data_IF_341313797319
#
_entry.id   IF_341313797319
#
_cell.length_a   1.000
_cell.length_b   1.000
_cell.length_c   1.000
_cell.angle_alpha   90.00
_cell.angle_beta   90.00
_cell.angle_gamma   90.00
#
_symmetry.space_group_name_H-M   'P 1'
#
loop_
_entity.id
_entity.type
_entity.pdbx_description
1 polymer ?
#
# COMPACT_ATOMS: atom_id res chain seq x y z
N UNK A 1 -19.15 -11.96 -10.16
CA UNK A 1 -17.82 -11.91 -9.42
C UNK A 1 -17.62 -11.20 -8.70
N UNK A 2 -16.97 -10.69 -7.37
CA UNK A 2 -16.99 -9.87 -6.26
C UNK A 2 -15.65 -8.76 -7.50
N UNK A 3 -15.95 -7.89 -6.88
CA UNK A 3 -14.81 -6.60 -7.41
C UNK A 3 -13.46 -6.83 -6.45
N UNK A 4 -12.29 -7.22 -7.26
CA UNK A 4 -11.38 -7.50 -6.59
C UNK A 4 -10.17 -6.05 -6.54
N UNK A 5 -10.34 -6.12 -5.22
CA UNK A 5 -9.01 -4.89 -4.96
C UNK A 5 -7.93 -5.48 -4.91
N UNK A 6 -6.56 -4.98 -5.15
CA UNK A 6 -5.44 -5.84 -4.82
C UNK A 6 -4.26 -3.90 -3.93
N UNK A 7 -3.84 -4.33 -3.24
CA UNK A 7 -3.28 -3.47 -2.46
C UNK A 7 -1.41 -3.67 -3.26
N UNK A 8 -1.03 -3.20 -3.91
CA UNK A 8 0.39 -2.75 -4.56
C UNK A 8 1.29 -2.20 -4.44
N UNK A 9 2.39 -2.70 -4.45
CA UNK A 9 3.60 -1.38 -4.18
C UNK A 9 4.58 -1.30 -5.30
N UNK A 10 5.13 -0.27 -5.94
CA UNK A 10 6.05 0.11 -6.76
C UNK A 10 7.44 -0.28 -6.07
N UNK A 11 7.93 -1.56 -6.84
CA UNK A 11 8.88 -1.97 -6.25
C UNK A 11 10.32 -1.40 -6.95
N UNK A 12 9.92 -0.70 -8.56
CA UNK A 12 11.07 -0.71 -9.98
C UNK A 12 11.17 0.70 -10.10
N UNK A 13 12.27 1.29 -10.38
CA UNK A 13 12.95 2.45 -10.44
C UNK A 13 12.03 2.51 -12.03
N UNK A 14 11.19 3.77 -12.75
CA UNK A 14 11.44 3.94 -14.22
C UNK A 14 12.08 3.72 -14.97
N UNK A 15 11.83 3.27 -16.05
CA UNK A 15 13.45 3.12 -17.21
C UNK A 15 13.28 4.46 -17.49
N UNK A 16 14.74 5.07 -17.41
CA UNK A 16 15.50 5.96 -17.70
C UNK A 16 15.81 6.95 -16.60
N UNK A 17 16.02 6.10 -14.68
CA UNK A 17 16.21 6.57 -13.70
C UNK A 17 14.94 7.91 -13.22
N UNK A 18 13.90 7.69 -13.85
CA UNK A 18 12.84 8.34 -12.99
C UNK A 18 12.28 7.45 -11.76
N UNK A 19 12.41 8.70 -10.68
CA UNK A 19 11.87 8.36 -9.22
C UNK A 19 10.23 7.42 -9.30
N UNK A 20 9.37 7.67 -9.64
CA UNK A 20 8.49 7.71 -10.52
C UNK A 20 7.82 7.26 -11.50
N UNK A 21 6.31 6.29 -11.72
CA UNK A 21 5.96 5.90 -12.51
C UNK A 21 4.67 6.69 -12.76
N UNK A 22 4.12 7.31 -14.17
CA UNK A 22 3.32 7.72 -14.55
C UNK A 22 2.21 6.95 -14.22
N UNK A 23 0.73 7.31 -14.08
CA UNK A 23 -0.21 6.87 -14.19
C UNK A 23 -0.57 6.35 -15.58
N UNK A 24 -0.33 7.11 -16.41
CA UNK A 24 -0.70 7.08 -17.52
C UNK A 24 -0.63 6.02 -18.26
N UNK A 25 1.27 5.53 -18.03
CA UNK A 25 1.81 4.53 -18.50
C UNK A 25 1.64 2.97 -17.74
N UNK A 26 0.82 3.03 -16.83
CA UNK A 26 0.33 1.33 -15.99
C UNK A 26 -0.54 0.95 -17.35
N UNK A 27 0.59 -0.25 -17.62
CA UNK A 27 -0.22 -1.19 -18.91
C UNK A 27 -0.62 -2.66 -17.92
N UNK A 28 -2.18 -2.59 -18.41
CA UNK A 28 -2.44 -4.41 -17.85
C UNK A 28 -2.18 -5.34 -19.29
N UNK A 29 -1.83 -6.56 -18.62
CA UNK A 29 -1.61 -7.60 -19.85
C UNK A 29 -3.07 -8.15 -20.54
N UNK A 30 -4.26 -7.46 -20.04
CA UNK A 30 -5.35 -7.65 -20.90
C UNK A 30 -5.88 -6.17 -21.28
N UNK A 31 -6.40 -5.64 -22.19
CA UNK A 31 -7.18 -4.14 -22.11
C UNK A 31 -7.94 -4.00 -20.84
N UNK A 32 -7.20 -2.02 -20.49
CA UNK A 32 -8.37 -1.91 -18.96
C UNK A 32 -10.00 -1.88 -19.74
N UNK A 33 -10.47 -2.28 -18.74
CA UNK A 33 -12.30 -1.62 -18.35
C UNK A 33 -12.38 -0.56 -18.60
N UNK A 34 -12.49 0.15 -19.61
CA UNK A 34 -13.00 1.70 -19.58
C UNK A 34 -14.33 1.52 -19.77
N UNK A 35 -14.73 3.15 -19.18
CA UNK A 35 -16.13 3.31 -19.13
C UNK A 35 -16.50 4.64 -19.83
N UNK A 36 -17.67 5.07 -20.04
CA UNK A 36 -17.56 6.04 -21.10
C UNK A 36 -17.54 7.59 -20.24
N UNK A 37 -17.15 7.37 -18.60
CA UNK A 37 -16.93 8.54 -18.08
C UNK A 37 -16.34 8.24 -16.69
N UNK A 38 -15.59 9.11 -16.54
CA UNK A 38 -14.15 9.18 -15.19
C UNK A 38 -14.86 8.58 -14.23
N UNK A 39 -16.13 7.66 -13.92
CA UNK A 39 -16.59 7.63 -12.72
C UNK A 39 -16.30 5.71 -12.68
N UNK A 40 -17.36 5.49 -11.54
CA UNK A 40 -17.42 4.08 -11.83
C UNK A 40 -17.97 2.52 -12.38
N UNK A 41 -17.26 1.40 -12.70
CA UNK A 41 -17.36 0.71 -13.49
C UNK A 41 -16.36 0.25 -14.32
N UNK A 42 -15.48 1.11 -13.89
CA UNK A 42 -14.07 1.01 -15.14
C UNK A 42 -13.06 0.34 -14.05
N UNK A 43 -11.49 -0.34 -14.56
CA UNK A 43 -10.65 0.02 -13.88
C UNK A 43 -9.97 1.47 -12.99
N UNK A 44 -9.69 1.31 -11.70
CA UNK A 44 -9.10 2.15 -11.02
C UNK A 44 -7.68 1.80 -10.72
N UNK A 45 -7.15 3.02 -10.29
CA UNK A 45 -6.30 3.53 -9.34
C UNK A 45 -6.43 4.29 -8.17
N UNK A 46 -6.20 3.99 -6.73
CA UNK A 46 -6.50 4.80 -5.73
C UNK A 46 -5.20 5.12 -4.70
N UNK A 47 -4.98 6.30 -4.90
CA UNK A 47 -3.91 6.75 -4.42
C UNK A 47 -4.30 7.09 -2.67
N UNK A 48 -3.40 7.02 -1.64
CA UNK A 48 -3.88 7.35 -0.22
C UNK A 48 -3.30 8.86 -0.59
N UNK A 49 -4.10 9.53 0.13
CA UNK A 49 -3.85 11.04 0.30
C UNK A 49 -3.51 11.02 1.90
N UNK A 50 -2.37 11.09 2.10
CA UNK A 50 -2.21 11.46 3.79
C UNK A 50 -2.31 12.69 4.15
N UNK A 51 -2.19 13.75 3.52
CA UNK A 51 -2.74 14.94 4.17
C UNK A 51 -4.39 15.25 4.65
N UNK A 52 -5.04 14.66 4.11
CA UNK A 52 -6.62 14.54 3.88
C UNK A 52 -7.42 13.29 4.56
N UNK A 53 -6.25 12.39 4.73
CA UNK A 53 -7.35 10.96 5.01
C UNK A 53 -7.94 10.40 4.14
N UNK A 54 -7.61 10.23 2.88
CA UNK A 54 -8.79 10.04 1.88
C UNK A 54 -7.85 9.58 0.51
N UNK A 55 -9.15 8.65 0.07
CA UNK A 55 -8.38 8.20 -1.44
C UNK A 55 -8.74 9.02 -2.58
N UNK A 56 -7.60 9.80 -3.39
CA UNK A 56 -7.61 10.18 -4.71
C UNK A 56 -7.36 9.02 -5.70
N UNK A 57 -8.94 8.95 -6.70
CA UNK A 57 -9.25 7.77 -7.54
C UNK A 57 -9.17 8.45 -9.01
N UNK A 58 -8.46 7.40 -9.71
CA UNK A 58 -8.43 7.58 -11.27
C UNK A 58 -9.10 6.52 -11.78
N UNK A 59 -9.75 6.63 -12.71
CA UNK A 59 -10.12 5.98 -13.75
C UNK A 59 -9.68 5.62 -15.25
N UNK A 60 -10.13 4.39 -15.80
CA UNK A 60 -9.77 4.09 -16.90
C UNK A 60 -11.43 4.29 -17.48
N UNK A 61 -10.82 5.81 -18.93
CA UNK A 61 -11.77 6.49 -18.92
C UNK A 61 -11.98 6.01 -20.78
N UNK A 62 -12.68 5.40 -21.17
CA UNK A 62 -12.77 5.21 -22.77
C UNK A 62 -14.15 6.63 -23.57
N UNK A 63 -12.74 7.38 -23.94
CA UNK A 63 -12.90 8.41 -24.79
C UNK A 63 -13.35 8.15 -26.48
N UNK A 64 -13.52 7.23 -27.01
CA UNK A 64 -13.76 6.75 -28.27
C UNK A 64 -13.19 7.11 -29.33
N UNK A 65 -13.35 7.73 -30.10
CA UNK A 65 -11.77 7.67 -30.86
C UNK A 65 -10.60 9.04 -30.66
N UNK A 66 -11.07 9.59 -29.41
CA UNK A 66 -9.74 10.18 -28.61
C UNK A 66 -8.58 9.62 -28.40
N UNK A 67 -9.30 8.30 -28.01
CA UNK A 67 -8.37 7.47 -27.71
C UNK A 67 -8.42 7.19 -26.04
N UNK A 68 -7.92 5.95 -25.30
CA UNK A 68 -8.47 6.54 -23.95
C UNK A 68 -7.79 6.45 -22.92
N UNK A 69 -7.91 6.91 -21.77
CA UNK A 69 -7.01 7.47 -20.84
C UNK A 69 -7.30 7.32 -19.38
N UNK A 70 -5.83 7.49 -18.88
CA UNK A 70 -6.34 7.56 -17.07
C UNK A 70 -6.66 8.94 -17.13
N UNK A 71 -7.59 9.27 -15.71
CA UNK A 71 -8.63 10.05 -15.77
C UNK A 71 -8.32 9.94 -14.01
N UNK A 72 -8.34 11.30 -13.52
CA UNK A 72 -8.65 12.32 -12.15
C UNK A 72 -10.14 11.76 -11.86
N UNK A 73 -10.84 11.27 -10.80
CA UNK A 73 -12.38 11.60 -9.97
C UNK A 73 -12.62 12.93 -10.63
N UNK A 74 -13.73 13.03 -11.90
CA UNK A 74 -14.73 13.95 -11.59
C UNK A 74 -13.45 15.13 -13.24
N UNK A 75 -12.34 14.53 -13.65
CA UNK A 75 -11.90 15.12 -14.64
C UNK A 75 -11.99 14.64 -15.92
N UNK A 76 -12.07 15.06 -16.83
CA UNK A 76 -12.12 14.70 -18.33
C UNK A 76 -11.03 14.66 -19.67
N UNK A 77 -9.54 15.01 -18.60
CA UNK A 77 -8.49 15.38 -19.20
C UNK A 77 -7.34 13.90 -18.49
N UNK A 78 -6.21 13.00 -19.69
CA UNK A 78 -5.25 12.49 -19.11
C UNK A 78 -4.90 12.88 -18.17
N UNK A 79 -4.57 12.04 -16.70
CA UNK A 79 -3.76 12.74 -15.64
C UNK A 79 -2.58 12.18 -16.28
N UNK A 80 -1.63 13.61 -15.01
CA UNK A 80 -0.28 13.71 -15.01
C UNK A 80 0.14 13.25 -13.87
N UNK A 81 -0.22 12.90 -13.10
CA UNK A 81 -0.09 12.17 -11.64
C UNK A 81 1.23 11.03 -12.26
N UNK A 82 1.83 10.87 -11.09
CA UNK A 82 2.72 9.69 -10.82
C UNK A 82 2.56 8.55 -9.57
N UNK A 83 2.88 7.46 -9.57
CA UNK A 83 3.04 7.24 -8.38
C UNK A 83 4.88 6.85 -7.69
N UNK A 84 4.93 7.27 -7.21
CA UNK A 84 6.56 7.14 -6.44
C UNK A 84 7.29 5.96 -5.89
N UNK A 85 8.11 5.13 -6.23
CA UNK A 85 8.78 4.88 -5.83
C UNK A 85 8.89 4.18 -4.44
N UNK A 86 8.07 2.77 -4.06
CA UNK A 86 8.09 2.52 -2.97
C UNK A 86 6.69 3.62 -2.31
N UNK A 87 5.79 3.61 -3.09
CA UNK A 87 4.20 4.25 -3.03
C UNK A 87 3.43 3.24 -3.21
N UNK A 88 2.17 3.41 -2.46
CA UNK A 88 1.68 1.85 -2.36
C UNK A 88 0.54 2.12 -2.97
N UNK A 89 -0.34 1.76 -4.00
CA UNK A 89 -1.51 1.86 -4.66
C UNK A 89 -2.52 1.23 -4.54
N UNK A 90 -3.60 1.13 -4.28
CA UNK A 90 -4.87 -0.13 -4.89
C UNK A 90 -5.18 -0.13 -6.46
N UNK A 91 -5.19 -1.19 -6.91
CA UNK A 91 -5.37 -1.24 -8.43
C UNK A 91 -7.06 -2.20 -7.97
N UNK A 92 -8.10 -1.77 -8.51
CA UNK A 92 -9.41 -2.04 -8.62
C UNK A 92 -9.70 -2.44 -9.93
N UNK A 93 -9.83 -4.10 -10.39
CA UNK A 93 -10.97 -4.46 -11.58
C UNK A 93 -12.28 -4.32 -11.43
N UNK A 94 -12.32 -3.50 -12.76
CA UNK A 94 -13.68 -3.18 -13.04
C UNK A 94 -14.97 -4.01 -13.10
N UNK A 95 -16.26 -4.31 -12.37
CA UNK A 95 -17.30 -5.34 -12.48
C UNK A 95 -17.04 -5.97 -13.73
N UNK A 96 -17.04 -7.53 -13.91
CA UNK A 96 -17.13 -7.66 -15.29
C UNK A 96 -16.48 -7.96 -16.16
N UNK A 97 -15.00 -7.24 -15.61
CA UNK A 97 -13.69 -7.65 -16.22
C UNK A 97 -12.93 -8.52 -16.13
N UNK A 98 -12.43 -9.73 -17.13
CA UNK A 98 -11.56 -10.11 -17.31
C UNK A 98 -10.42 -10.29 -15.98
N UNK A 99 -10.16 -11.07 -15.31
CA UNK A 99 -8.92 -11.57 -14.60
C UNK A 99 -8.15 -11.11 -15.86
N UNK A 100 -6.48 -10.18 -14.98
CA UNK A 100 -5.71 -9.21 -15.95
C UNK A 100 -4.93 -9.69 -14.74
N UNK A 101 -3.51 -9.11 -15.34
CA UNK A 101 -1.98 -9.65 -15.15
C UNK A 101 -1.71 -7.74 -15.35
N UNK A 102 -1.37 -7.15 -13.72
CA UNK A 102 -0.86 -5.75 -13.85
C UNK A 102 0.52 -5.71 -13.76
N UNK A 103 1.28 -5.48 -14.96
CA UNK A 103 2.41 -5.67 -15.42
C UNK A 103 3.26 -4.29 -15.20
N UNK A 104 3.91 -4.18 -13.59
CA UNK A 104 5.30 -3.32 -13.46
C UNK A 104 6.34 -3.49 -14.18
N UNK A 105 6.95 -2.58 -14.56
CA UNK A 105 7.88 -2.91 -15.12
C UNK A 105 9.32 -1.94 -15.12
N UNK A 106 10.53 -2.09 -14.68
CA UNK A 106 11.54 -0.90 -14.19
C UNK A 106 12.59 -1.58 -13.90
N UNK A 107 13.99 -0.51 -13.53
CA UNK A 107 15.11 -1.33 -12.98
C UNK A 107 14.87 -1.64 -11.71
N UNK A 108 15.53 -2.50 -11.13
CA UNK A 108 15.50 -2.65 -9.46
C UNK A 108 17.08 -1.75 -9.36
N UNK A 109 16.41 -0.94 -8.44
CA UNK A 109 17.70 -0.71 -7.81
C UNK A 109 18.45 -1.06 -6.99
N UNK A 110 19.43 -1.18 -6.75
CA UNK A 110 20.39 -1.93 -5.42
C UNK A 110 20.00 -1.35 -4.32
N UNK A 111 18.93 -1.83 -3.06
CA UNK A 111 18.65 -0.99 -1.80
C UNK A 111 20.19 -0.84 -1.45
N UNK A 112 21.03 0.05 -1.48
CA UNK A 112 22.14 0.31 -1.07
C UNK A 112 21.52 1.46 0.68
N UNK A 113 20.90 0.58 1.35
CA UNK A 113 20.33 1.02 2.22
C UNK A 113 19.01 0.58 2.98
N UNK A 114 18.41 1.12 4.04
CA UNK A 114 17.11 0.53 4.69
C UNK A 114 16.22 1.35 4.10
N UNK A 115 15.26 0.77 4.03
CA UNK A 115 13.98 1.86 3.75
C UNK A 115 12.97 2.35 4.76
N UNK A 116 13.57 4.27 4.73
CA UNK A 116 13.24 4.76 6.04
C UNK A 116 11.95 5.79 5.19
N UNK A 117 10.70 5.18 6.34
CA UNK A 117 9.79 6.07 5.98
C UNK A 117 9.25 7.36 7.66
N UNK A 118 9.95 8.08 6.57
CA UNK A 118 9.55 9.42 7.65
C UNK A 118 8.61 10.09 7.95
N UNK A 119 8.41 10.61 8.63
CA UNK A 119 7.67 11.37 8.87
C UNK A 119 6.06 10.98 9.56
N UNK A 120 6.26 9.62 10.26
CA UNK A 120 4.98 9.16 10.62
C UNK A 120 4.21 10.02 12.00
N UNK A 121 3.54 10.35 11.87
CA UNK A 121 3.26 11.48 12.83
C UNK A 121 1.97 10.28 13.93
N UNK A 122 1.69 10.65 15.43
CA UNK A 122 0.24 10.12 16.16
C UNK A 122 -0.79 10.26 15.15
N UNK A 123 -1.38 8.52 15.76
CA UNK A 123 -3.03 8.73 14.74
C UNK A 123 -2.78 9.15 13.82
N UNK A 124 -1.94 9.17 12.61
CA UNK A 124 -2.16 8.98 11.18
C UNK A 124 -1.86 7.87 10.41
N UNK A 125 -2.75 7.80 9.53
CA UNK A 125 -2.24 6.21 8.67
C UNK A 125 -1.80 6.71 7.42
N UNK A 126 -0.49 6.08 7.13
CA UNK A 126 0.38 6.05 6.01
C UNK A 126 0.36 4.75 5.23
N UNK A 127 -0.08 4.63 3.84
CA UNK A 127 0.01 3.31 3.02
C UNK A 127 1.30 3.38 2.73
N UNK A 128 1.97 2.32 3.02
CA UNK A 128 3.61 1.76 2.83
C UNK A 128 3.62 0.68 2.10
N UNK A 129 5.07 0.81 1.07
CA UNK A 129 4.79 -0.58 0.03
C UNK A 129 6.20 -1.17 0.76
N UNK A 130 5.60 -2.31 0.53
CA UNK A 130 6.77 -3.46 0.91
C UNK A 130 7.62 -3.53 -0.38
N UNK A 131 9.25 -3.36 -0.68
CA UNK A 131 9.79 -3.39 -1.65
C UNK A 131 10.66 -4.46 -1.94
N UNK A 132 10.43 -5.26 -1.39
CA UNK A 132 11.66 -6.56 -1.55
C UNK A 132 10.51 -7.49 -2.06
N UNK A 133 12.11 -8.39 -2.77
CA UNK A 133 10.90 -9.28 -4.01
C UNK A 133 10.38 -10.74 -2.90
N UNK A 134 10.57 -11.03 -1.47
CA UNK A 134 10.57 -11.59 -0.84
C UNK A 134 9.90 -11.23 0.21
N UNK A 135 8.40 -12.41 0.77
CA UNK A 135 7.90 -11.81 2.00
C UNK A 135 8.09 -11.82 2.75
N UNK A 136 7.85 -10.75 3.95
CA UNK A 136 8.54 -10.39 5.21
C UNK A 136 7.24 -10.55 6.18
N UNK A 137 8.48 -11.26 7.28
CA UNK A 137 7.31 -11.68 8.86
C UNK A 137 7.27 -10.51 9.35
N UNK A 138 5.76 -10.27 9.66
CA UNK A 138 5.75 -8.84 10.22
C UNK A 138 6.20 -9.10 12.05
N UNK A 139 6.53 -9.96 12.57
CA UNK A 139 7.38 -10.38 13.47
C UNK A 139 9.10 -9.48 13.26
N UNK A 140 8.99 -9.84 12.21
CA UNK A 140 10.41 -8.96 11.46
C UNK A 140 10.60 -7.36 11.94
N UNK A 141 9.26 -6.68 12.08
CA UNK A 141 8.83 -5.31 12.34
C UNK A 141 9.77 -4.91 13.64
N UNK A 142 10.41 -5.77 14.44
CA UNK A 142 10.76 -5.82 15.78
C UNK A 142 11.99 -4.57 15.93
N UNK A 143 12.39 -4.42 14.86
CA UNK A 143 14.01 -3.79 14.63
C UNK A 143 13.76 -2.11 14.38
N UNK A 144 12.69 -1.70 14.86
CA UNK A 144 12.40 -0.20 14.44
C UNK A 144 13.79 0.74 15.05
N UNK A 145 13.88 1.64 14.38
CA UNK A 145 14.70 3.03 15.36
C UNK A 145 13.65 3.98 15.47
N UNK A 146 13.60 4.00 16.79
CA UNK A 146 12.61 4.35 17.29
C UNK A 146 11.52 3.48 18.36
N UNK A 147 10.78 4.37 19.26
CA UNK A 147 10.26 3.20 20.53
C UNK A 147 8.78 3.04 19.83
N UNK A 148 8.63 1.74 19.35
CA UNK A 148 7.39 1.39 18.43
C UNK A 148 6.33 2.03 20.30
N UNK A 149 5.17 2.76 19.28
CA UNK A 149 4.17 2.21 20.26
C UNK A 149 3.17 1.05 20.58
N UNK A 150 3.85 0.57 21.71
CA UNK A 150 2.75 -0.30 22.10
C UNK A 150 1.76 -0.43 23.36
N UNK A 151 1.07 -1.31 23.40
CA UNK A 151 -0.10 -1.32 24.37
C UNK A 151 0.07 -2.47 24.78
N UNK A 152 -1.28 -2.41 26.21
CA UNK A 152 -0.93 -3.99 27.39
C UNK A 152 -1.84 -4.85 26.78
N UNK A 153 -2.53 -4.55 25.80
CA UNK A 153 -3.45 -5.49 24.72
C UNK A 153 -3.27 -5.39 23.53
N UNK A 154 -3.46 -6.51 22.66
CA UNK A 154 -3.30 -6.55 21.44
C UNK A 154 -4.65 -5.75 20.69
N UNK A 155 -4.86 -4.71 21.08
CA UNK A 155 -6.49 -3.53 20.21
C UNK A 155 -5.72 -2.22 20.36
N UNK A 156 -6.81 -1.30 20.12
CA UNK A 156 -6.51 -0.08 19.75
C UNK A 156 -5.36 0.46 20.81
N UNK A 157 -4.54 2.05 20.50
CA UNK A 157 -3.92 2.54 20.67
C UNK A 157 -2.28 2.30 20.38
N UNK A 158 -1.83 1.43 20.22
CA UNK A 158 -0.87 0.61 19.47
C UNK A 158 -0.67 1.19 18.12
N UNK A 159 0.85 1.08 17.39
CA UNK A 159 1.42 1.05 16.16
C UNK A 159 0.55 -0.49 16.16
N UNK A 160 -0.30 -0.21 14.51
CA UNK A 160 -0.95 -1.03 13.59
C UNK A 160 0.26 -1.41 12.25
N UNK A 161 -0.42 -2.58 11.60
CA UNK A 161 -0.20 -3.15 10.34
C UNK A 161 -1.40 -3.33 10.09
N UNK A 162 -1.79 -3.10 8.93
CA UNK A 162 -3.21 -3.64 8.10
C UNK A 162 -2.75 -4.35 6.96
N UNK A 163 -3.02 -5.56 6.73
CA UNK A 163 -3.11 -5.96 5.30
C UNK A 163 -4.56 -6.06 4.47
N UNK A 164 -4.26 -5.91 3.22
CA UNK A 164 -5.38 -6.07 2.78
C UNK A 164 -5.54 -7.46 1.90
N UNK A 165 -6.95 -8.21 3.41
CA UNK A 165 -7.50 -9.70 2.66
C UNK A 165 -8.71 -9.50 1.75
N UNK A 166 -7.51 -9.97 0.26
CA UNK A 166 -8.70 -9.81 -1.32
C UNK A 166 -9.90 -10.97 -0.99
N UNK A 167 -9.30 -12.19 -0.58
CA UNK A 167 -10.48 -13.16 -0.06
C UNK A 167 -11.89 -12.58 0.52
N UNK A 168 -11.36 -11.80 1.71
CA UNK A 168 -12.95 -11.43 2.48
C UNK A 168 -12.82 -9.83 1.88
N UNK A 169 -12.14 -9.28 1.20
CA UNK A 169 -12.19 -8.06 1.00
C UNK A 169 -12.80 -7.10 2.43
N UNK A 170 -11.62 -7.12 3.04
CA UNK A 170 -11.13 -6.57 4.37
C UNK A 170 -10.14 -6.53 5.24
N UNK A 171 -9.75 -6.00 6.41
CA UNK A 171 -8.35 -5.45 6.54
C UNK A 171 -8.36 -6.47 7.45
N UNK A 172 -6.80 -7.79 7.95
CA UNK A 172 -6.52 -7.58 8.82
C UNK A 172 -5.38 -7.04 9.78
N UNK A 173 -5.71 -7.07 11.00
CA UNK A 173 -5.19 -5.77 11.53
C UNK A 173 -4.31 -6.96 12.75
N UNK A 174 -3.08 -6.16 12.44
CA UNK A 174 -1.83 -6.59 13.24
C UNK A 174 -1.18 -5.36 14.61
N UNK A 175 -1.29 -5.68 16.22
CA UNK A 175 -0.90 -4.11 16.85
C UNK A 175 0.19 -4.87 17.49
N UNK A 176 1.27 -3.88 17.88
CA UNK A 176 2.34 -3.81 18.67
C UNK A 176 1.72 -4.13 20.30
N UNK A 177 1.94 -5.19 20.84
CA UNK A 177 2.06 -5.80 21.81
C UNK A 177 2.89 -5.46 23.22
N UNK A 178 2.78 -4.99 24.41
CA UNK A 178 3.81 -4.55 25.03
C UNK A 178 3.47 -5.84 26.10
N UNK A 179 4.35 -7.46 26.02
CA UNK A 179 3.84 -8.05 26.74
C UNK A 179 4.67 -8.55 28.27
N UNK A 180 5.26 -7.02 28.77
CA UNK A 180 6.05 -6.95 29.84
C UNK A 180 7.15 -7.62 29.62
N UNK A 181 7.38 -8.58 30.77
CA UNK A 181 8.98 -9.19 30.77
C UNK A 181 9.31 -10.13 29.87
N UNK A 182 8.26 -10.58 29.46
CA UNK A 182 7.66 -11.77 28.08
C UNK A 182 8.39 -10.82 26.72
N UNK A 183 8.94 -9.58 26.34
CA UNK A 183 9.30 -9.04 25.03
C UNK A 183 7.51 -8.54 24.47
N UNK A 184 8.48 -7.44 23.51
CA UNK A 184 7.15 -7.01 22.74
C UNK A 184 6.92 -7.68 21.29
N UNK A 185 5.64 -7.96 21.18
CA UNK A 185 5.20 -8.52 19.92
C UNK A 185 4.56 -8.02 19.09
N UNK A 186 4.43 -8.53 17.72
CA UNK A 186 2.76 -8.48 17.09
C UNK A 186 2.62 -9.50 17.02
N UNK A 187 1.13 -9.00 17.33
CA UNK A 187 -0.31 -10.04 17.14
C UNK A 187 -1.21 -9.56 16.33
N UNK A 188 -1.92 -10.56 15.88
CA UNK A 188 -3.46 -10.49 15.26
C UNK A 188 -4.43 -10.03 16.13
N UNK A 189 -5.33 -8.89 15.43
CA UNK A 189 -6.72 -8.55 15.95
C UNK A 189 -7.44 -9.58 17.17
N UNK A 190 -7.38 -9.87 18.56
CA UNK A 190 -7.83 -10.56 19.30
C UNK A 190 -7.31 -12.04 19.50
N UNK A 191 -5.89 -12.04 19.02
CA UNK A 191 -5.06 -13.13 19.76
C UNK A 191 -4.05 -12.54 21.11
N UNK A 192 -2.85 -13.05 21.53
CA UNK A 192 -2.15 -12.41 22.31
C UNK A 192 -0.39 -13.19 22.30
N UNK A 193 -0.72 -14.14 21.20
CA UNK A 193 0.48 -14.91 20.47
C UNK A 193 1.47 -13.96 19.87
N UNK A 194 2.38 -13.79 19.55
CA UNK A 194 3.41 -13.31 18.23
C UNK A 194 2.53 -13.92 16.83
N UNK A 195 2.53 -13.15 16.13
CA UNK A 195 1.85 -12.78 14.97
C UNK A 195 3.09 -14.25 13.81
N UNK A 196 2.53 -15.26 13.07
CA UNK A 196 3.46 -15.78 12.15
C UNK A 196 3.14 -15.45 10.51
N UNK A 197 1.93 -14.41 10.71
CA UNK A 197 2.49 -14.07 9.19
C UNK A 197 3.02 -13.11 8.49
N UNK A 198 3.01 -12.84 7.40
CA UNK A 198 4.10 -12.40 6.56
C UNK A 198 3.15 -11.08 5.77
N UNK A 199 3.59 -10.29 5.63
CA UNK A 199 3.23 -9.11 3.97
C UNK A 199 4.37 -9.37 2.98
N UNK A 200 3.49 -10.02 2.06
CA UNK A 200 3.62 -10.98 0.76
C UNK A 200 4.89 -10.13 -0.29
N UNK A 201 5.46 -10.02 -0.97
CA UNK A 201 6.51 -9.33 -1.92
C UNK A 201 5.67 -8.66 -2.62
N UNK A 202 5.95 -7.32 -3.20
CA UNK A 202 5.01 -6.36 -3.94
C UNK A 202 3.92 -5.96 -3.24
N UNK A 203 3.42 -6.29 -1.81
CA UNK A 203 2.04 -5.86 -1.26
C UNK A 203 2.55 -4.46 -0.54
N UNK A 204 1.46 -3.92 -0.50
CA UNK A 204 0.95 -2.63 0.29
C UNK A 204 0.34 -2.90 1.49
N UNK A 205 0.74 -2.15 2.25
CA UNK A 205 0.13 -2.01 4.01
C UNK A 205 -0.38 -0.93 4.36
N UNK A 206 -1.64 -0.33 4.93
CA UNK A 206 -1.21 0.27 5.87
C UNK A 206 -0.10 0.13 7.46
N UNK A 207 0.16 1.26 7.35
CA UNK A 207 0.59 1.75 8.98
C UNK A 207 -0.13 2.64 9.84
N UNK A 208 -0.39 2.09 10.67
CA UNK A 208 -1.10 3.24 11.65
C UNK A 208 0.05 3.53 13.12
N UNK A 209 0.05 5.07 13.27
CA UNK A 209 0.78 5.66 14.21
C UNK A 209 0.35 5.37 15.51
N UNK A 210 0.47 4.94 16.44
CA UNK A 210 -0.59 4.51 17.85
C UNK A 210 -0.49 6.21 18.61
N UNK A 211 -1.74 6.32 19.26
CA UNK A 211 -2.01 7.48 19.71
C UNK A 211 -0.55 7.61 21.10
N UNK A 212 -0.32 9.02 21.34
CA UNK A 212 0.69 9.57 21.92
C UNK A 212 2.16 8.74 22.19
N UNK A 213 2.18 8.32 20.77
CA UNK A 213 3.75 8.09 20.10
C UNK A 213 4.33 9.30 20.04
N UNK A 214 5.54 9.57 20.18
CA UNK A 214 6.55 10.36 19.29
C UNK A 214 6.10 10.70 18.09
N UNK A 215 6.74 11.60 17.44
CA UNK A 215 6.51 12.34 15.95
C UNK A 215 8.63 11.94 15.75
N UNK A 216 8.24 10.87 15.48
CA UNK A 216 9.40 9.82 14.86
C UNK A 216 9.66 9.55 13.76
N UNK A 217 10.50 9.29 12.78
CA UNK A 217 10.91 8.33 11.83
C UNK A 217 11.01 7.05 11.89
N UNK A 218 10.22 6.34 11.56
CA UNK A 218 10.36 4.55 11.86
C UNK A 218 10.93 4.44 10.72
N UNK A 219 12.37 3.76 11.04
CA UNK A 219 13.06 3.21 9.79
C UNK A 219 12.91 1.47 10.34
N UNK A 220 12.57 0.96 8.81
CA UNK A 220 12.07 -0.62 9.28
C UNK A 220 13.52 -0.93 8.65
N UNK A 221 14.26 -1.61 9.85
CA UNK A 221 15.16 -2.34 9.24
C UNK A 221 14.73 -4.14 9.19
N UNK A 222 15.12 -4.27 7.56
CA UNK A 222 14.35 -5.65 7.80
C UNK A 222 15.77 -6.09 7.77
N UNK A 223 15.41 -7.57 9.02
CA UNK A 223 16.85 -8.24 9.14
C UNK A 223 17.37 -8.87 8.34
N UNK A 224 18.78 -8.92 8.57
CA UNK A 224 19.97 -9.35 8.29
C UNK A 224 19.42 -11.39 7.46
#
# INVERSE_FOLDING_TARGET
MASQYKALSVQFEGIGETTAISIKDLVTSSAPKGAPTCQAAADQIWLWDSANADWVKYFYYKKGTAGDIWCKKGETTETTDTIANGETFFFYRGSGAAVATLTLSGGVKPFAGKPEYSGLVATQYRFLGYPWPTAMPIAGFQNFQGDPKGAPTCQAASDQIWLWDTANADWVKYFFYKKGTAGNVWCKKGETTETTDVIPAGEGFFFYRGSGASTDTITFTFGE
#
